data_IF_097859747941
#
_entry.id   IF_097859747941
#
_cell.length_a   1.000
_cell.length_b   1.000
_cell.length_c   1.000
_cell.angle_alpha   90.00
_cell.angle_beta   90.00
_cell.angle_gamma   90.00
#
_symmetry.space_group_name_H-M   'P 1'
#
loop_
_entity.id
_entity.type
_entity.pdbx_description
1 polymer ?
#
# COMPACT_ATOMS: atom_id res chain seq x y z
N UNK A 1 1.73 23.72 4.21
CA UNK A 1 3.47 23.68 3.50
C UNK A 1 3.89 22.13 3.87
N UNK A 2 3.99 22.19 5.75
CA UNK A 2 4.50 20.42 5.62
C UNK A 2 4.05 19.11 4.35
N UNK A 3 2.50 19.29 4.64
CA UNK A 3 1.52 18.23 3.97
C UNK A 3 1.81 17.99 2.19
N UNK A 4 2.04 19.65 1.26
CA UNK A 4 2.62 19.94 0.65
C UNK A 4 4.12 19.19 -0.02
N UNK A 5 5.25 19.52 1.33
CA UNK A 5 6.30 18.52 0.67
C UNK A 5 6.27 17.36 1.01
N UNK A 6 5.60 16.52 1.88
CA UNK A 6 5.36 15.20 2.05
C UNK A 6 5.00 14.34 0.85
N UNK A 7 3.62 15.06 0.31
CA UNK A 7 3.24 14.63 -1.24
C UNK A 7 4.24 14.83 -2.28
N UNK A 8 4.44 16.12 -2.53
CA UNK A 8 5.45 16.15 -3.44
C UNK A 8 7.07 15.70 -3.21
N UNK A 9 7.10 14.49 -1.89
CA UNK A 9 8.20 13.74 -1.71
C UNK A 9 8.00 12.33 -2.37
N UNK A 10 6.38 12.43 -2.24
CA UNK A 10 5.89 11.23 -3.11
C UNK A 10 5.88 11.29 -4.65
N UNK A 11 6.20 12.36 -5.47
CA UNK A 11 6.21 12.84 -6.50
C UNK A 11 4.68 13.13 -7.57
N UNK A 12 3.78 14.02 -6.60
CA UNK A 12 2.60 14.37 -7.17
C UNK A 12 1.90 15.40 -5.88
N UNK A 13 1.32 16.36 -7.13
CA UNK A 13 0.92 17.61 -6.70
C UNK A 13 -0.69 17.15 -6.09
N UNK A 14 -1.36 17.39 -4.98
CA UNK A 14 -2.55 17.19 -5.06
C UNK A 14 -3.59 17.82 -5.33
N UNK A 15 -4.58 17.54 -5.86
CA UNK A 15 -6.31 18.69 -5.87
C UNK A 15 -6.31 19.38 -4.43
N UNK A 16 -7.56 20.60 -4.27
CA UNK A 16 -7.52 21.13 -3.04
C UNK A 16 -8.71 19.87 -2.10
N UNK A 17 -9.27 19.12 -2.60
CA UNK A 17 -10.09 17.94 -2.07
C UNK A 17 -9.23 17.47 -1.52
N UNK A 18 -8.18 16.67 -2.16
CA UNK A 18 -7.52 15.68 -1.82
C UNK A 18 -6.49 16.33 -0.60
N UNK A 19 -5.94 17.52 -0.75
CA UNK A 19 -4.84 18.62 -0.03
C UNK A 19 -5.80 18.67 1.44
N UNK A 20 -7.15 19.04 1.58
CA UNK A 20 -7.98 19.44 2.62
C UNK A 20 -8.57 18.17 3.51
N UNK A 21 -8.45 17.05 2.83
CA UNK A 21 -9.11 15.72 3.53
C UNK A 21 -7.57 15.15 3.96
N UNK A 22 -6.47 14.88 3.72
CA UNK A 22 -5.03 14.44 3.85
C UNK A 22 -4.41 15.43 4.23
N UNK A 23 -4.77 16.43 5.04
CA UNK A 23 -4.00 17.47 5.71
C UNK A 23 -3.25 16.59 6.94
N UNK A 24 -1.80 17.47 7.67
CA UNK A 24 -1.21 17.09 8.61
C UNK A 24 -1.84 18.00 9.78
N UNK A 25 -2.42 17.41 10.45
CA UNK A 25 -2.99 18.29 11.79
C UNK A 25 -4.54 17.77 11.62
N UNK A 26 -5.31 17.42 10.74
CA UNK A 26 -6.60 17.10 10.41
C UNK A 26 -7.01 17.37 9.40
N UNK A 27 -8.18 16.99 9.03
CA UNK A 27 -9.40 17.73 7.64
C UNK A 27 -9.80 19.22 7.92
N UNK A 28 -9.78 19.82 6.75
CA UNK A 28 -10.62 21.22 6.73
C UNK A 28 -11.39 21.18 5.90
N UNK A 29 -12.14 22.17 6.17
CA UNK A 29 -13.16 22.34 4.87
C UNK A 29 -12.56 22.88 3.26
N UNK A 30 -12.62 22.14 1.97
CA UNK A 30 -12.12 22.06 1.12
C UNK A 30 -12.25 24.23 0.62
N UNK A 31 -12.95 25.23 0.44
CA UNK A 31 -13.25 26.24 0.60
C UNK A 31 -12.67 27.25 1.53
N UNK A 32 -12.12 26.65 2.56
CA UNK A 32 -11.18 27.71 3.73
C UNK A 32 -9.88 27.36 3.20
N UNK A 33 -9.75 25.75 2.90
CA UNK A 33 -8.11 25.68 2.55
C UNK A 33 -8.07 26.90 1.21
N UNK A 34 -9.05 26.96 0.39
CA UNK A 34 -8.95 27.28 -0.88
C UNK A 34 -8.34 29.18 -0.52
N UNK A 35 -8.82 29.76 0.21
CA UNK A 35 -8.69 31.03 0.86
C UNK A 35 -7.35 30.77 1.13
N UNK A 36 -6.90 30.13 2.46
CA UNK A 36 -5.29 30.16 2.54
C UNK A 36 -4.37 29.92 1.68
N UNK A 37 -4.52 29.36 0.63
CA UNK A 37 -3.69 28.55 -0.27
C UNK A 37 -3.54 30.42 -1.09
N UNK A 38 -4.86 30.98 -1.42
CA UNK A 38 -4.53 32.30 -2.29
C UNK A 38 -3.59 33.56 -1.30
N UNK A 39 -3.88 33.37 -0.18
CA UNK A 39 -3.10 34.04 0.67
C UNK A 39 -1.69 34.07 0.94
N UNK A 40 -1.34 32.39 0.55
CA UNK A 40 0.61 31.71 0.61
C UNK A 40 0.89 32.67 -0.40
N UNK A 41 2.37 33.17 -0.57
CA UNK A 41 2.64 33.62 -1.28
C UNK A 41 3.55 32.27 -1.76
N UNK A 42 3.86 31.23 -1.48
CA UNK A 42 5.13 30.08 -1.45
C UNK A 42 3.92 28.84 -2.12
N UNK A 43 3.08 29.26 -2.00
CA UNK A 43 1.78 28.17 -2.84
C UNK A 43 1.39 28.51 -4.26
N UNK A 44 1.44 27.85 -4.63
CA UNK A 44 0.55 28.11 -6.41
C UNK A 44 -0.44 27.34 -6.39
N UNK A 45 -1.33 27.61 -7.40
CA UNK A 45 -2.66 26.55 -8.07
C UNK A 45 -2.49 26.78 -9.34
N UNK A 46 -2.76 25.61 -9.67
CA UNK A 46 -2.26 25.29 -11.43
C UNK A 46 -3.59 24.28 -11.90
N UNK A 47 -4.68 24.13 -12.77
CA UNK A 47 -5.40 22.97 -13.10
C UNK A 47 -6.07 22.57 -12.44
N UNK A 48 -6.58 23.11 -10.90
CA UNK A 48 -7.45 22.07 -9.32
C UNK A 48 -5.99 21.92 -9.07
N UNK A 49 -4.80 21.64 -8.96
CA UNK A 49 -3.49 21.48 -8.64
C UNK A 49 -2.99 22.37 -7.38
N UNK A 50 -2.18 21.84 -6.33
CA UNK A 50 -1.76 22.70 -5.43
C UNK A 50 -0.53 22.41 -5.61
N UNK A 51 0.45 23.39 -5.66
CA UNK A 51 2.10 22.89 -4.98
C UNK A 51 2.76 24.07 -5.21
N UNK A 52 4.09 23.39 -4.09
CA UNK A 52 4.89 24.63 -3.72
C UNK A 52 5.86 25.15 -5.42
N UNK A 53 5.89 26.57 -4.79
CA UNK A 53 6.71 27.19 -6.01
C UNK A 53 8.32 26.40 -6.34
N UNK A 54 8.72 26.08 -7.76
CA UNK A 54 9.46 25.12 -8.45
C UNK A 54 9.25 24.15 -8.25
N UNK A 55 7.69 23.29 -8.32
CA UNK A 55 7.72 22.23 -8.22
C UNK A 55 5.87 22.25 -9.03
N UNK A 56 6.40 23.00 -10.31
CA UNK A 56 4.64 23.15 -11.60
C UNK A 56 5.16 21.52 -12.57
N UNK A 57 6.14 21.14 -12.35
CA UNK A 57 6.32 19.68 -13.42
C UNK A 57 5.16 18.65 -12.86
N UNK A 58 5.38 18.83 -11.39
CA UNK A 58 4.22 17.51 -10.61
C UNK A 58 2.64 17.97 -10.97
N UNK A 59 2.21 18.78 -11.41
CA UNK A 59 0.67 19.42 -11.76
C UNK A 59 1.22 18.54 -12.71
N UNK A 60 1.39 18.73 -14.28
CA UNK A 60 0.97 17.89 -15.05
C UNK A 60 1.09 16.41 -14.99
N UNK A 61 1.89 15.39 -14.51
CA UNK A 61 2.07 14.69 -14.10
C UNK A 61 1.12 13.98 -13.49
N UNK A 62 0.42 14.99 -12.09
CA UNK A 62 -1.00 14.68 -11.62
C UNK A 62 -1.78 14.39 -11.87
N UNK A 63 -2.15 15.34 -13.12
CA UNK A 63 -3.17 15.49 -14.26
C UNK A 63 -3.26 14.10 -14.71
N UNK A 64 -2.45 13.53 -15.34
CA UNK A 64 -2.04 12.40 -16.46
C UNK A 64 -2.40 11.45 -15.55
N UNK A 65 -2.11 11.01 -14.18
CA UNK A 65 -2.52 10.13 -13.54
C UNK A 65 -3.68 10.19 -12.93
N UNK A 66 -4.42 11.08 -12.33
CA UNK A 66 -5.74 11.00 -12.03
C UNK A 66 -6.60 11.20 -13.27
N UNK A 67 -6.40 11.29 -14.60
CA UNK A 67 -7.37 11.05 -15.54
C UNK A 67 -6.90 9.24 -16.01
N UNK A 68 -5.83 8.98 -15.49
CA UNK A 68 -5.87 7.52 -15.66
C UNK A 68 -6.52 6.27 -15.01
N UNK A 69 -6.59 7.13 -13.97
CA UNK A 69 -7.21 6.29 -12.76
C UNK A 69 -8.09 6.18 -12.78
N UNK A 70 -9.21 7.42 -13.40
CA UNK A 70 -10.13 7.41 -13.22
C UNK A 70 -10.91 6.60 -14.74
N UNK A 71 -10.18 5.86 -15.72
CA UNK A 71 -10.49 5.22 -16.75
C UNK A 71 -10.29 3.48 -16.63
N UNK A 72 -9.01 3.86 -15.47
CA UNK A 72 -8.57 2.36 -15.08
C UNK A 72 -9.21 1.63 -13.53
N UNK A 73 -9.45 2.50 -13.12
CA UNK A 73 -9.26 1.98 -11.34
C UNK A 73 -10.47 0.85 -11.16
N UNK A 74 -11.61 0.79 -12.19
CA UNK A 74 -12.33 -0.61 -11.82
C UNK A 74 -11.78 -2.02 -12.33
N UNK A 75 -10.71 -1.40 -13.24
CA UNK A 75 -10.21 -2.79 -13.91
C UNK A 75 -9.23 -3.04 -12.15
N UNK A 76 -8.18 -1.77 -11.77
CA UNK A 76 -7.72 -2.48 -10.73
C UNK A 76 -8.40 -2.91 -9.25
N UNK A 77 -9.50 -2.34 -9.24
CA UNK A 77 -9.92 -3.05 -7.74
C UNK A 77 -10.78 -4.50 -8.36
N UNK A 78 -11.17 -4.18 -9.42
CA UNK A 78 -11.30 -6.11 -9.82
C UNK A 78 -10.57 -6.94 -9.94
N UNK A 79 -8.91 -6.22 -10.26
CA UNK A 79 -7.80 -7.24 -10.03
C UNK A 79 -7.32 -7.25 -8.35
N UNK A 80 -7.67 -6.34 -7.65
CA UNK A 80 -7.51 -6.37 -6.03
C UNK A 80 -8.66 -7.03 -5.24
N UNK A 81 -9.60 -7.07 -5.74
CA UNK A 81 -10.57 -7.98 -4.84
C UNK A 81 -10.39 -9.42 -5.25
N UNK A 82 -9.80 -10.10 -6.80
CA UNK A 82 -10.24 -11.34 -6.70
C UNK A 82 -8.61 -11.42 -6.33
N UNK A 83 -7.29 -10.89 -5.70
CA UNK A 83 -6.38 -11.64 -5.19
C UNK A 83 -6.54 -11.14 -4.24
N UNK A 84 -7.28 -10.61 -3.07
CA UNK A 84 -7.52 -10.23 -1.65
C UNK A 84 -8.61 -11.28 -1.65
N UNK A 85 -9.35 -12.04 -2.18
CA UNK A 85 -10.12 -13.30 -2.03
C UNK A 85 -9.34 -14.68 -1.82
N UNK A 86 -8.42 -14.81 -3.59
CA UNK A 86 -8.07 -15.72 -3.46
C UNK A 86 -7.04 -16.12 -2.37
N UNK A 87 -6.15 -14.74 -1.99
CA UNK A 87 -5.01 -15.10 -0.69
C UNK A 87 -6.04 -15.35 0.64
N UNK A 88 -7.00 -14.30 0.84
CA UNK A 88 -7.29 -15.18 2.51
C UNK A 88 -8.06 -16.62 2.40
N UNK A 89 -8.84 -17.21 1.17
CA UNK A 89 -9.00 -18.34 1.06
C UNK A 89 -7.81 -19.68 0.82
N UNK A 90 -6.01 -19.30 0.65
CA UNK A 90 -5.50 -19.58 0.57
C UNK A 90 -4.67 -19.80 1.82
N UNK A 91 -4.90 -18.41 2.44
CA UNK A 91 -4.22 -18.08 3.61
C UNK A 91 -5.06 -17.26 4.89
N UNK A 92 -5.66 -17.99 5.51
CA UNK A 92 -6.89 -17.52 6.67
C UNK A 92 -6.07 -16.74 7.87
N UNK A 93 -4.25 -16.98 7.68
CA UNK A 93 -3.65 -16.44 8.61
C UNK A 93 -3.54 -15.04 8.95
N UNK A 94 -4.03 -14.50 7.55
CA UNK A 94 -3.66 -13.15 7.37
C UNK A 94 -4.80 -12.39 7.89
N UNK A 95 -4.79 -11.44 8.48
CA UNK A 95 -5.82 -10.78 9.31
C UNK A 95 -6.31 -9.29 8.82
N UNK A 96 -5.66 -8.62 7.70
CA UNK A 96 -6.17 -7.31 6.87
C UNK A 96 -5.04 -7.78 5.55
N UNK A 97 -6.04 -7.21 4.71
CA UNK A 97 -5.56 -6.98 3.36
C UNK A 97 -5.90 -5.23 3.29
N UNK A 98 -5.17 -4.78 2.92
CA UNK A 98 -5.04 -3.27 2.52
C UNK A 98 -4.56 -3.41 0.87
N UNK A 99 -5.54 -2.32 0.46
CA UNK A 99 -4.50 -1.37 -0.82
C UNK A 99 -4.56 -0.56 -0.48
N UNK A 100 -3.05 -0.70 -1.18
CA UNK A 100 -2.23 0.43 -0.97
C UNK A 100 -1.22 1.60 -2.08
N UNK A 101 -0.50 2.30 -2.31
CA UNK A 101 -0.03 2.77 -3.60
C UNK A 101 -0.62 3.81 -4.04
N UNK A 102 -0.80 3.88 -5.58
CA UNK A 102 -1.79 4.31 -6.53
C UNK A 102 -2.60 3.92 -6.75
N UNK A 103 -2.96 3.07 -6.56
CA UNK A 103 -4.49 2.73 -6.65
C UNK A 103 -5.57 2.99 -5.85
N UNK A 104 -4.75 2.93 -4.31
CA UNK A 104 -5.63 3.49 -3.15
C UNK A 104 -5.43 5.04 -3.05
N UNK A 105 -4.58 5.67 -3.85
CA UNK A 105 -4.54 7.18 -3.74
C UNK A 105 -5.48 7.75 -4.81
N UNK A 106 -5.66 7.08 -5.76
CA UNK A 106 -6.18 8.44 -7.09
C UNK A 106 -5.26 8.69 -7.40
N UNK A 107 -3.99 7.87 -8.17
CA UNK A 107 -3.12 8.25 -9.08
C UNK A 107 -2.79 6.88 -9.95
N UNK A 108 -3.60 5.50 -9.96
CA UNK A 108 -3.23 4.44 -10.73
C UNK A 108 -3.36 4.54 -12.17
N UNK A 109 -1.98 4.63 -13.05
CA UNK A 109 -1.61 4.47 -14.31
C UNK A 109 -2.04 3.08 -15.06
N UNK A 110 -2.00 3.48 -16.24
CA UNK A 110 -1.34 2.31 -16.93
C UNK A 110 0.24 2.13 -16.94
N UNK A 111 0.40 0.63 -16.35
CA UNK A 111 1.79 0.40 -16.10
C UNK A 111 1.79 0.04 -14.67
N UNK A 112 1.24 0.81 -14.06
CA UNK A 112 1.40 0.55 -12.47
C UNK A 112 0.74 -0.93 -12.10
N UNK A 113 1.86 -1.59 -11.04
CA UNK A 113 1.43 -2.40 -10.26
C UNK A 113 -0.24 -2.40 -8.92
N UNK A 114 -0.79 -3.29 -8.76
CA UNK A 114 -1.63 -2.86 -7.42
C UNK A 114 -0.91 -3.73 -6.46
N UNK A 115 -0.74 -2.34 -5.57
CA UNK A 115 0.34 -2.61 -4.22
C UNK A 115 -0.70 -3.01 -2.90
N UNK A 116 0.05 -3.82 -2.38
CA UNK A 116 -0.95 -4.22 -1.02
C UNK A 116 -0.18 -4.39 -0.20
N UNK A 117 -0.54 -4.32 1.49
CA UNK A 117 -0.16 -4.36 2.70
C UNK A 117 -0.96 -5.05 3.05
N UNK A 118 -0.15 -6.16 4.14
CA UNK A 118 -0.83 -7.02 4.36
C UNK A 118 -0.23 -7.57 6.08
N UNK A 119 -1.42 -7.51 6.81
CA UNK A 119 -1.17 -7.61 8.22
C UNK A 119 -1.86 -9.50 8.62
N UNK A 120 -1.07 -9.75 9.37
CA UNK A 120 -1.02 -11.05 9.71
C UNK A 120 -0.70 -11.56 11.33
N UNK A 121 -0.74 -12.81 11.45
CA UNK A 121 -0.36 -13.79 12.84
C UNK A 121 0.88 -13.72 12.99
N UNK A 122 1.68 -13.98 14.22
CA UNK A 122 2.84 -13.93 14.31
C UNK A 122 3.24 -15.42 14.01
N UNK A 123 4.46 -15.20 13.53
CA UNK A 123 5.02 -16.82 12.63
C UNK A 123 4.33 -16.99 11.44
N UNK A 124 3.99 -16.71 10.42
CA UNK A 124 3.39 -16.42 9.02
C UNK A 124 3.94 -15.64 8.16
N UNK A 125 4.63 -14.65 8.22
CA UNK A 125 5.25 -13.87 7.41
C UNK A 125 5.37 -13.87 6.48
N UNK A 126 6.67 -14.68 6.33
CA UNK A 126 7.29 -15.93 5.04
C UNK A 126 6.57 -16.15 4.16
N UNK A 127 5.58 -17.51 4.74
CA UNK A 127 4.83 -18.60 4.29
C UNK A 127 3.68 -17.46 3.54
N UNK A 128 3.18 -16.05 4.11
CA UNK A 128 2.04 -15.35 3.66
C UNK A 128 2.63 -14.68 2.39
N UNK A 129 4.16 -14.25 2.44
CA UNK A 129 4.68 -13.46 1.24
C UNK A 129 4.72 -14.77 0.14
N UNK A 130 5.49 -16.31 0.71
CA UNK A 130 5.17 -17.46 -0.41
C UNK A 130 4.14 -17.81 -0.92
N UNK A 131 3.02 -17.88 -0.43
CA UNK A 131 1.74 -17.89 -1.36
C UNK A 131 1.08 -16.85 -1.72
N UNK A 132 1.57 -15.27 -1.45
CA UNK A 132 1.33 -14.08 -2.20
C UNK A 132 2.09 -13.54 -3.60
N UNK A 133 3.06 -14.08 -3.63
CA UNK A 133 4.06 -14.31 -4.69
C UNK A 133 3.66 -15.86 -5.90
N UNK A 134 2.88 -16.70 -5.24
CA UNK A 134 2.34 -17.75 -6.28
C UNK A 134 0.92 -17.09 -6.81
N UNK A 135 -0.02 -16.72 -6.20
CA UNK A 135 -1.00 -15.55 -6.42
C UNK A 135 -0.88 -14.76 -7.83
N UNK A 136 0.32 -13.88 -7.11
CA UNK A 136 0.20 -12.78 -7.90
C UNK A 136 0.75 -13.23 -9.89
N UNK A 137 2.01 -14.28 -9.27
CA UNK A 137 2.29 -14.86 -10.70
C UNK A 137 0.88 -15.94 -11.42
N UNK A 138 -0.25 -16.03 -10.88
CA UNK A 138 -0.66 -16.63 -11.07
C UNK A 138 -1.82 -15.48 -11.64
N UNK A 139 -2.09 -14.40 -11.07
CA UNK A 139 -2.84 -13.18 -11.91
C UNK A 139 -2.03 -12.72 -12.97
N UNK A 140 -1.04 -12.54 -13.05
CA UNK A 140 -0.29 -11.86 -14.08
C UNK A 140 0.12 -13.17 -15.56
N UNK A 141 -0.35 -14.60 -14.79
CA UNK A 141 -0.74 -15.86 -16.57
C UNK A 141 -1.91 -15.32 -16.60
N UNK A 142 -2.95 -15.13 -15.92
CA UNK A 142 -4.05 -15.48 -15.86
C UNK A 142 -4.56 -14.16 -16.90
N UNK A 143 -4.21 -13.05 -16.87
CA UNK A 143 -3.50 -11.78 -17.56
C UNK A 143 -2.70 -11.32 -18.78
N UNK A 144 -2.26 -12.28 -18.84
CA UNK A 144 -0.95 -12.24 -20.03
C UNK A 144 -1.48 -11.98 -21.26
N UNK A 145 -3.07 -11.91 -21.57
CA UNK A 145 -3.48 -11.83 -23.09
C UNK A 145 -4.01 -10.61 -23.21
N UNK A 146 -4.04 -10.24 -22.03
CA UNK A 146 -4.97 -8.58 -22.13
C UNK A 146 -3.81 -7.44 -21.39
N UNK A 147 -2.66 -7.74 -20.13
CA UNK A 147 -2.00 -6.49 -20.18
C UNK A 147 -0.25 -7.37 -20.36
N UNK A 148 -0.40 -8.52 -20.97
CA UNK A 148 1.30 -8.42 -21.52
C UNK A 148 1.93 -9.14 -19.88
N UNK A 149 3.02 -9.80 -20.64
CA UNK A 149 3.81 -10.72 -19.31
C UNK A 149 4.03 -9.66 -18.37
N UNK A 150 3.22 -8.53 -17.32
CA UNK A 150 3.79 -7.63 -16.74
C UNK A 150 3.29 -8.10 -15.53
N UNK A 151 3.98 -7.45 -14.32
CA UNK A 151 3.85 -8.08 -12.99
C UNK A 151 2.42 -7.21 -12.84
N UNK A 152 1.36 -7.78 -12.10
CA UNK A 152 0.03 -6.84 -11.84
C UNK A 152 0.10 -6.79 -10.36
N UNK A 153 0.57 -7.39 -9.32
CA UNK A 153 0.60 -7.38 -7.95
C UNK A 153 1.76 -7.33 -7.11
N UNK A 154 1.63 -6.09 -6.73
CA UNK A 154 2.67 -6.03 -5.67
C UNK A 154 2.66 -6.06 -4.10
N UNK A 155 3.22 -6.79 -3.04
CA UNK A 155 3.00 -7.18 -2.07
C UNK A 155 4.24 -6.10 -1.26
N UNK A 156 3.66 -4.66 -0.83
CA UNK A 156 4.75 -3.59 -0.61
C UNK A 156 4.97 -3.97 0.77
N UNK A 157 4.52 -4.21 1.99
CA UNK A 157 4.90 -4.86 3.16
C UNK A 157 4.11 -5.90 3.93
N UNK A 158 4.70 -6.81 5.08
CA UNK A 158 3.83 -7.77 6.08
C UNK A 158 4.03 -7.15 6.94
N UNK A 159 3.36 -6.79 7.84
CA UNK A 159 3.21 -7.02 8.98
C UNK A 159 2.80 -7.88 10.13
N UNK A 160 3.76 -8.71 10.81
CA UNK A 160 2.91 -9.50 11.91
C UNK A 160 2.14 -8.66 12.89
N UNK A 161 1.01 -9.20 13.95
CA UNK A 161 0.55 -8.51 15.24
C UNK A 161 1.41 -7.72 15.89
N UNK A 162 2.82 -8.58 16.40
CA UNK A 162 3.32 -7.48 17.37
C UNK A 162 4.18 -6.41 16.58
N UNK A 163 4.65 -6.65 14.97
CA UNK A 163 5.51 -5.71 14.29
C UNK A 163 4.00 -4.43 14.61
N UNK A 164 2.72 -4.37 14.15
CA UNK A 164 1.73 -4.21 13.51
C UNK A 164 0.74 -3.08 14.94
N UNK A 165 0.85 -4.30 15.90
CA UNK A 165 0.05 -3.43 17.48
C UNK A 165 1.44 -2.15 18.08
N UNK A 166 2.40 -2.03 17.84
CA UNK A 166 3.42 -1.11 18.42
C UNK A 166 4.53 -1.11 16.95
N UNK A 167 4.08 -0.21 16.33
CA UNK A 167 5.31 0.15 15.22
C UNK A 167 6.36 0.74 15.28
N UNK A 168 7.60 0.26 15.16
CA UNK A 168 8.97 0.63 15.68
C UNK A 168 9.10 2.23 15.25
N UNK A 169 8.57 2.36 13.71
CA UNK A 169 8.63 3.79 13.19
C UNK A 169 7.09 4.42 13.02
N UNK A 170 8.03 5.60 13.58
CA UNK A 170 6.85 6.39 14.35
C UNK A 170 6.91 7.92 13.52
N UNK A 171 7.26 7.51 12.11
CA UNK A 171 7.15 8.95 11.47
C UNK A 171 5.85 9.89 10.48
N UNK A 172 5.96 10.77 9.99
CA UNK A 172 4.63 11.34 9.44
C UNK A 172 4.35 10.56 8.20
N UNK A 173 5.84 9.81 7.56
CA UNK A 173 5.46 9.49 5.94
C UNK A 173 4.28 8.04 6.41
N UNK A 174 4.84 7.05 7.26
CA UNK A 174 4.32 5.80 7.55
C UNK A 174 2.73 6.26 8.32
N UNK A 175 2.50 7.00 8.91
CA UNK A 175 1.05 7.76 8.99
C UNK A 175 0.49 8.26 8.27
N UNK A 176 0.85 9.03 6.60
CA UNK A 176 0.58 9.39 5.71
C UNK A 176 0.13 8.23 4.52
N UNK A 177 0.46 6.99 4.74
CA UNK A 177 0.61 5.59 4.24
C UNK A 177 -0.42 5.09 4.49
N UNK A 178 -0.44 4.93 6.21
CA UNK A 178 -1.65 3.86 6.80
C UNK A 178 -3.02 5.39 6.41
N UNK A 179 -2.90 6.33 6.49
CA UNK A 179 -4.34 7.10 6.24
C UNK A 179 -4.72 6.94 4.70
N UNK A 180 -3.99 6.56 4.16
CA UNK A 180 -3.84 6.27 2.53
C UNK A 180 -4.78 4.70 2.10
N UNK A 181 -4.15 4.07 3.14
CA UNK A 181 -4.58 2.40 2.92
C UNK A 181 -6.54 2.67 2.51
N UNK A 182 -6.49 1.68 1.87
CA UNK A 182 -8.04 1.07 1.60
C UNK A 182 -8.01 -0.57 2.18
N UNK A 183 -8.17 -1.00 3.58
CA UNK A 183 -8.42 -2.15 3.34
C UNK A 183 -9.88 -2.95 2.76
N UNK A 184 -9.21 -3.57 2.21
CA UNK A 184 -10.31 -4.48 1.26
C UNK A 184 -11.34 -6.03 2.23
N UNK A 185 -9.91 -6.23 2.93
CA UNK A 185 -10.70 -7.44 4.13
C UNK A 185 -10.07 -7.07 5.33
N UNK A 186 -10.73 -7.67 6.17
CA UNK A 186 -9.71 -7.38 7.88
C UNK A 186 -10.00 -5.83 8.02
N UNK A 187 -10.94 -4.48 7.96
CA UNK A 187 -11.14 -3.42 8.58
C UNK A 187 -10.92 -3.68 9.67
N UNK A 188 -11.35 -4.19 10.65
CA UNK A 188 -11.68 -3.94 12.01
C UNK A 188 -10.31 -4.62 12.77
N UNK A 189 -8.98 -4.95 11.97
CA UNK A 189 -7.95 -5.46 12.41
C UNK A 189 -7.42 -4.04 12.43
N UNK A 190 -7.52 -3.16 10.97
CA UNK A 190 -6.66 -2.04 10.42
C UNK A 190 -7.30 -1.17 11.67
N UNK A 191 -8.24 -1.24 11.76
CA UNK A 191 -9.23 -0.31 12.91
C UNK A 191 -7.74 -0.41 14.67
N UNK A 192 -8.05 -1.84 14.85
CA UNK A 192 -7.42 -2.02 15.94
C UNK A 192 -5.91 -1.56 15.59
N UNK A 193 -4.92 -1.61 14.75
CA UNK A 193 -3.99 -1.45 14.48
C UNK A 193 -3.60 0.52 14.45
N UNK A 194 -4.49 1.02 13.94
CA UNK A 194 -4.53 2.45 14.10
C UNK A 194 -4.75 2.93 15.75
N UNK A 195 -6.12 2.37 16.57
CA UNK A 195 -6.62 2.97 17.59
C UNK A 195 -4.56 2.52 18.89
N UNK A 196 -3.80 1.41 19.06
CA UNK A 196 -2.89 0.86 19.25
C UNK A 196 -1.81 1.94 18.64
N UNK A 197 -1.77 2.51 17.63
CA UNK A 197 -0.61 3.43 17.29
C UNK A 197 -1.16 4.78 17.77
N UNK A 198 -1.27 5.10 18.78
CA UNK A 198 -1.44 6.75 18.95
C UNK A 198 -1.18 8.32 18.36
N UNK A 199 0.36 7.04 18.42
CA UNK A 199 1.56 8.41 17.32
C UNK A 199 0.86 8.82 16.10
N UNK A 200 -0.17 8.20 16.05
CA UNK A 200 -0.89 8.27 14.40
C UNK A 200 -1.58 9.88 14.24
N UNK A 201 -2.11 9.38 15.28
CA UNK A 201 -3.34 10.75 15.59
C UNK A 201 -2.61 12.03 15.36
N UNK A 202 -1.36 12.12 16.20
CA UNK A 202 -0.98 13.39 16.47
C UNK A 202 -0.56 14.20 14.62
N UNK A 203 -0.44 13.26 13.39
CA UNK A 203 -0.18 13.69 12.47
C UNK A 203 -1.72 13.87 11.78
N UNK A 204 -2.18 12.62 11.37
CA UNK A 204 -3.77 12.46 11.18
C UNK A 204 -4.87 12.16 11.88
N UNK A 205 -5.44 13.09 12.25
CA UNK A 205 -5.96 13.14 13.62
C UNK A 205 -7.68 12.61 13.27
N UNK A 206 -7.74 12.66 12.01
CA UNK A 206 -8.94 12.52 10.79
C UNK A 206 -8.98 10.75 10.50
N UNK A 207 -8.27 10.21 11.01
CA UNK A 207 -8.42 8.69 11.46
C UNK A 207 -8.99 7.95 12.30
N UNK A 208 -9.05 8.73 13.67
CA UNK A 208 -9.82 8.45 14.70
C UNK A 208 -11.47 7.88 14.01
N UNK A 209 -11.84 8.96 12.42
CA UNK A 209 -13.71 9.14 12.42
C UNK A 209 -13.49 8.10 10.93
N UNK A 210 -12.41 7.69 10.26
CA UNK A 210 -12.49 6.66 8.91
C UNK A 210 -12.95 5.50 9.50
N UNK A 211 -14.01 5.41 8.67
CA UNK A 211 -14.91 3.86 8.96
C UNK A 211 -14.21 3.09 7.45
N UNK A 212 -14.14 2.00 8.26
CA UNK A 212 -13.27 1.10 6.86
C UNK A 212 -14.09 -0.19 7.16
N UNK A 213 -14.17 -0.54 5.36
CA UNK A 213 -15.06 -1.58 5.15
C UNK A 213 -14.73 -2.98 5.39
N UNK A 214 -15.29 -3.65 5.68
CA UNK A 214 -15.54 -5.03 6.33
C UNK A 214 -16.04 -6.11 5.43
N UNK A 215 -15.67 -6.20 4.34
CA UNK A 215 -15.78 -7.65 3.25
C UNK A 215 -15.75 -8.69 4.55
N UNK A 216 -17.32 -9.79 3.93
CA UNK A 216 -16.77 -10.91 4.75
C UNK A 216 -16.04 -11.90 4.33
N UNK A 217 -15.33 -12.76 5.00
CA UNK A 217 -14.15 -13.62 4.80
C UNK A 217 -14.74 -14.72 4.02
N UNK A 218 -14.32 -15.36 3.01
CA UNK A 218 -14.58 -16.40 2.23
C UNK A 218 -14.37 -17.59 3.13
N UNK A 219 -14.86 -18.69 2.54
CA UNK A 219 -14.60 -19.92 2.77
C UNK A 219 -12.85 -20.14 2.74
N UNK A 220 -12.31 -20.93 3.64
CA UNK A 220 -10.97 -21.47 3.33
C UNK A 220 -11.13 -22.68 2.17
N UNK A 221 -9.91 -22.36 1.26
CA UNK A 221 -9.56 -23.62 0.06
C UNK A 221 -9.27 -24.34 0.97
N UNK A 222 -8.48 -25.49 -0.07
CA UNK A 222 -7.95 -26.62 0.55
C UNK A 222 -6.67 -26.89 1.10
N UNK A 223 -5.39 -25.14 0.56
CA UNK A 223 -4.89 -24.74 0.97
C UNK A 223 -4.54 -24.47 1.73
N UNK A 224 -6.09 -22.75 1.98
CA UNK A 224 -6.49 -22.47 3.70
C UNK A 224 -6.18 -23.59 4.62
N UNK A 225 -7.13 -24.40 4.42
CA UNK A 225 -7.53 -25.76 5.48
C UNK A 225 -6.11 -25.97 6.21
N UNK A 226 -5.34 -26.17 4.97
CA UNK A 226 -3.88 -26.76 5.71
C UNK A 226 -3.17 -26.44 6.12
N UNK A 227 -2.92 -24.52 6.08
CA UNK A 227 -2.67 -23.60 6.68
C UNK A 227 -3.23 -23.22 8.13
N UNK A 228 -4.86 -23.17 8.35
CA UNK A 228 -4.97 -23.45 9.53
C UNK A 228 -4.47 -24.74 10.31
N UNK A 229 -4.27 -25.74 9.70
CA UNK A 229 -4.14 -26.87 10.35
C UNK A 229 -2.65 -26.71 11.05
N UNK A 230 -1.58 -26.67 9.90
CA UNK A 230 -0.41 -26.21 10.35
C UNK A 230 -0.54 -24.85 11.59
N UNK A 231 -1.27 -24.31 11.31
CA UNK A 231 -1.27 -22.94 12.39
C UNK A 231 -1.75 -23.13 13.95
N UNK A 232 -2.38 -24.49 13.83
CA UNK A 232 -2.86 -25.03 15.18
C UNK A 232 -1.66 -25.39 16.11
N UNK A 233 -0.37 -25.66 15.29
CA UNK A 233 0.88 -26.62 16.19
C UNK A 233 2.05 -25.24 15.88
N UNK A 234 2.30 -24.23 16.82
CA UNK A 234 2.95 -23.06 16.89
C UNK A 234 4.60 -23.54 16.16
N UNK A 235 5.04 -25.15 16.78
CA UNK A 235 6.47 -25.19 16.10
C UNK A 235 6.47 -25.99 15.14
N UNK A 236 5.85 -26.46 14.26
CA UNK A 236 5.18 -26.80 12.52
C UNK A 236 5.15 -25.34 11.72
N UNK A 237 4.12 -24.21 12.04
CA UNK A 237 4.28 -22.90 12.05
C UNK A 237 5.58 -22.56 11.61
N UNK A 238 6.14 -22.85 12.87
CA UNK A 238 7.90 -21.65 12.41
C UNK A 238 8.51 -22.36 11.51
N UNK A 239 8.68 -23.54 11.58
CA UNK A 239 9.63 -24.48 10.58
C UNK A 239 9.04 -24.14 9.41
N UNK A 240 7.73 -24.22 9.32
CA UNK A 240 7.20 -23.69 7.90
C UNK A 240 7.46 -22.45 7.43
N UNK A 241 6.93 -21.30 8.23
CA UNK A 241 7.55 -20.33 8.13
C UNK A 241 8.97 -19.84 7.48
N UNK A 242 9.95 -20.59 8.12
CA UNK A 242 11.27 -20.76 8.22
C UNK A 242 11.48 -21.31 6.90
N UNK A 243 11.50 -21.93 6.17
CA UNK A 243 11.79 -22.80 5.16
C UNK A 243 11.27 -21.59 4.49
N UNK A 244 9.93 -21.06 4.83
CA UNK A 244 9.34 -20.54 3.59
C UNK A 244 10.63 -18.94 3.20
N UNK A 245 11.09 -18.70 4.42
CA UNK A 245 12.00 -17.63 4.44
C UNK A 245 12.79 -17.77 3.37
N UNK A 246 13.47 -18.95 3.53
CA UNK A 246 14.45 -19.21 2.52
C UNK A 246 14.29 -19.10 1.28
N UNK A 247 13.13 -19.57 1.11
CA UNK A 247 12.51 -20.41 -0.19
C UNK A 247 12.38 -18.65 -1.31
N UNK A 248 11.23 -17.67 -0.49
CA UNK A 248 11.33 -16.69 -0.59
C UNK A 248 12.25 -15.05 -0.95
N UNK A 249 13.44 -15.66 0.06
CA UNK A 249 14.24 -14.70 -0.35
C UNK A 249 15.39 -15.27 -1.37
N UNK A 250 15.63 -16.37 -1.68
CA UNK A 250 15.79 -16.75 -3.32
C UNK A 250 15.19 -16.26 -4.03
N UNK A 251 13.99 -16.12 -4.70
CA UNK A 251 12.94 -15.41 -5.18
C UNK A 251 13.24 -14.11 -5.54
N UNK A 252 12.87 -13.56 -3.82
CA UNK A 252 13.30 -11.91 -4.12
C UNK A 252 14.77 -11.74 -4.52
N UNK A 253 15.78 -12.07 -4.52
CA UNK A 253 16.79 -12.00 -4.28
C UNK A 253 17.29 -12.12 -6.16
N UNK A 254 17.25 -13.10 -6.37
CA UNK A 254 16.74 -13.68 -8.42
C UNK A 254 15.79 -12.33 -9.12
N UNK A 255 14.83 -11.97 -7.85
CA UNK A 255 14.10 -10.93 -8.50
C UNK A 255 14.48 -9.42 -9.24
N UNK A 256 15.42 -8.72 -7.63
CA UNK A 256 16.33 -7.72 -8.20
C UNK A 256 17.50 -8.14 -8.60
N UNK A 257 18.22 -9.47 -8.67
CA UNK A 257 19.07 -9.54 -9.67
C UNK A 257 18.59 -9.22 -11.10
N UNK A 258 17.26 -9.54 -11.48
CA UNK A 258 17.10 -9.43 -12.76
C UNK A 258 16.51 -8.28 -13.47
N UNK A 259 16.29 -7.19 -12.05
CA UNK A 259 15.82 -5.86 -12.47
C UNK A 259 17.38 -4.35 -11.85
N UNK A 260 18.26 -5.75 -11.82
CA UNK A 260 19.24 -4.52 -11.72
C UNK A 260 19.83 -4.28 -12.94
N UNK A 261 19.63 -5.31 -14.25
CA UNK A 261 19.63 -4.74 -15.36
C UNK A 261 18.88 -3.69 -16.22
N UNK A 262 17.94 -3.36 -15.57
CA UNK A 262 16.65 -2.45 -15.92
C UNK A 262 16.80 -1.16 -15.04
N UNK A 263 17.77 -0.02 -16.08
CA UNK A 263 17.68 1.19 -16.10
C UNK A 263 16.66 1.63 -15.22
N UNK A 264 15.34 1.55 -15.21
CA UNK A 264 13.93 2.12 -14.67
C UNK A 264 13.88 1.70 -13.60
N UNK A 265 14.20 0.34 -13.24
CA UNK A 265 13.83 -0.26 -12.13
C UNK A 265 14.87 0.11 -11.63
N UNK A 266 16.01 0.67 -11.62
CA UNK A 266 17.25 0.86 -10.76
C UNK A 266 17.01 2.69 -9.90
N UNK A 267 16.30 3.28 -11.48
CA UNK A 267 15.79 4.68 -10.43
C UNK A 267 14.93 5.09 -9.73
N UNK A 268 14.04 3.55 -10.36
CA UNK A 268 12.71 3.87 -9.09
C UNK A 268 13.15 3.23 -8.17
N UNK A 269 13.89 2.64 -7.74
CA UNK A 269 14.60 1.30 -6.27
C UNK A 269 15.55 2.73 -5.54
N UNK A 270 15.99 3.71 -6.43
CA UNK A 270 16.94 4.93 -5.55
C UNK A 270 15.83 6.15 -5.26
N UNK A 271 14.80 5.54 -5.68
CA UNK A 271 14.00 7.06 -5.17
C UNK A 271 12.97 6.24 -4.14
N UNK A 272 12.69 5.15 -3.89
CA UNK A 272 12.10 4.73 -3.17
C UNK A 272 12.94 4.60 -1.73
N UNK A 273 14.30 4.12 -1.75
CA UNK A 273 15.23 4.78 -0.84
C UNK A 273 15.31 6.28 -0.26
N UNK A 274 15.65 6.79 -1.27
CA UNK A 274 15.40 8.71 -1.13
C UNK A 274 14.27 9.11 -0.47
N UNK A 275 13.14 8.74 -0.30
CA UNK A 275 11.68 8.74 0.31
C UNK A 275 11.82 7.59 1.35
N UNK A 276 12.45 6.70 2.01
CA UNK A 276 12.71 6.26 3.22
C UNK A 276 11.42 5.02 3.01
N UNK A 277 10.99 4.51 2.05
CA UNK A 277 9.92 3.90 1.69
C UNK A 277 10.30 2.84 2.67
N UNK A 278 9.45 2.41 3.56
CA UNK A 278 9.31 1.38 4.60
C UNK A 278 9.53 -0.13 4.51
N UNK A 279 9.55 0.12 3.11
CA UNK A 279 8.97 -1.76 2.44
C UNK A 279 10.02 -2.56 1.93
N UNK A 280 10.71 -3.11 2.63
CA UNK A 280 11.41 -4.71 2.01
C UNK A 280 10.87 -5.77 3.35
N UNK A 281 10.11 -6.54 2.54
CA UNK A 281 9.96 -7.86 3.33
C UNK A 281 11.12 -8.44 3.94
N UNK A 282 12.11 -8.25 3.50
CA UNK A 282 13.39 -8.32 4.01
C UNK A 282 14.48 -7.61 4.64
N UNK A 283 13.70 -7.08 5.70
CA UNK A 283 14.55 -6.34 6.31
C UNK A 283 15.77 -6.54 7.44
N UNK A 284 17.21 -7.12 6.90
CA UNK A 284 18.31 -7.76 7.61
C UNK A 284 18.81 -6.56 8.49
#
# INVERSE_FOLDING_TARGET
>A
MQTLTLMHRWGYAPSIETLATELLGGSIDPSRLLNSVRDCSTISMRDGFVYLDGSEPLVARSRARVASHELQNGEALAVAKEFAHDLIKSCPVVDCIALSGSAASGGYAHGDDVDFDLFTCGGTKYLVYGIAIALSLKATLSHWRSHGFRKLICVNVIWTRSESDLFVRQDEGLAFELLRCQPLIGGDRFREVIAANSWIHRYFPQLRQKVFANEQRPNPNMIGRLVLGISHHPRLLRGVDLVSRCVTRCVYEFAHWLRSRDKEAVERLAFLRRVKYPYEVFQD
#
